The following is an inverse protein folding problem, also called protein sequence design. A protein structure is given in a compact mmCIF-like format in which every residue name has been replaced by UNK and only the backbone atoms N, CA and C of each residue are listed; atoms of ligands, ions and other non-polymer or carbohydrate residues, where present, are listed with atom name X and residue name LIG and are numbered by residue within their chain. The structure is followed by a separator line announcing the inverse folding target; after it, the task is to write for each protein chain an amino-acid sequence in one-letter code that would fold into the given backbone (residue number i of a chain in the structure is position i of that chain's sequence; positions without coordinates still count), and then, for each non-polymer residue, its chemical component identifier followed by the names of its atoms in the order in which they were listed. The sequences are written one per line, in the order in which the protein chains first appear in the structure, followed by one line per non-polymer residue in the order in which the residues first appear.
data_IF_942119303465
#
_entry.id   IF_942119303465
#
_cell.length_a   1.000
_cell.length_b   1.000
_cell.length_c   1.000
_cell.angle_alpha   90.00
_cell.angle_beta   90.00
_cell.angle_gamma   90.00
#
_symmetry.space_group_name_H-M   'P 1'
#
loop_
_entity.id
_entity.type
_entity.pdbx_description
1 polymer ?
#
# COMPACT_ATOMS: atom_id res chain seq x y z
N UNK A 1 -8.93 -5.60 5.17
CA UNK A 1 -9.54 -4.88 6.67
C UNK A 1 -11.12 -4.89 6.69
N UNK A 2 -11.84 -4.88 6.06
CA UNK A 2 -13.56 -4.56 6.13
C UNK A 2 -14.13 -6.32 6.10
N UNK A 3 -13.23 -7.24 5.74
CA UNK A 3 -13.57 -8.28 5.26
C UNK A 3 -13.13 -9.07 6.69
N UNK A 4 -12.46 -8.64 7.19
CA UNK A 4 -11.60 -8.95 8.78
C UNK A 4 -12.68 -8.67 9.81
N UNK A 5 -13.09 -7.35 9.84
CA UNK A 5 -14.10 -6.95 10.81
C UNK A 5 -15.35 -7.67 10.69
N UNK A 6 -15.86 -7.82 9.52
CA UNK A 6 -16.72 -8.89 8.82
C UNK A 6 -16.86 -10.27 9.73
N UNK A 7 -15.63 -11.11 9.63
CA UNK A 7 -14.96 -11.93 10.52
C UNK A 7 -15.03 -12.13 11.78
N UNK A 8 -14.71 -11.12 12.44
CA UNK A 8 -14.47 -10.76 13.77
C UNK A 8 -16.15 -10.79 14.50
N UNK A 9 -16.94 -10.06 14.13
CA UNK A 9 -18.33 -9.84 14.20
C UNK A 9 -18.79 -11.13 14.11
N UNK A 10 -18.18 -12.18 13.58
CA UNK A 10 -18.72 -13.59 13.28
C UNK A 10 -19.93 -13.56 12.23
N UNK A 11 -19.48 -13.03 10.65
CA UNK A 11 -19.66 -13.18 9.67
C UNK A 11 -18.83 -14.09 8.78
N UNK A 12 -19.33 -14.82 7.69
CA UNK A 12 -18.44 -15.35 6.80
C UNK A 12 -17.91 -14.49 5.94
N UNK A 13 -16.71 -14.18 5.57
CA UNK A 13 -15.80 -13.52 5.01
C UNK A 13 -15.44 -14.15 2.99
N UNK A 14 -16.01 -14.05 2.14
CA UNK A 14 -15.95 -13.94 0.84
C UNK A 14 -15.02 -13.71 -0.02
N UNK A 15 -13.40 -13.68 -0.18
CA UNK A 15 -12.71 -13.33 -1.05
C UNK A 15 -12.62 -13.90 -2.20
N UNK A 16 -13.67 -13.14 -3.53
CA UNK A 16 -13.83 -13.46 -4.84
C UNK A 16 -12.63 -12.71 -5.45
N UNK A 17 -11.65 -13.96 -5.80
CA UNK A 17 -10.58 -13.34 -6.96
C UNK A 17 -11.18 -13.36 -8.22
N UNK A 18 -10.86 -12.47 -8.86
CA UNK A 18 -11.07 -12.02 -10.70
C UNK A 18 -10.54 -12.67 -11.54
N UNK A 19 -10.43 -14.07 -11.55
CA UNK A 19 -9.47 -14.19 -12.52
C UNK A 19 -9.95 -14.09 -13.78
N UNK A 20 -11.70 -14.45 -13.92
CA UNK A 20 -12.66 -14.72 -15.40
C UNK A 20 -12.68 -12.94 -15.71
N UNK A 21 -13.21 -12.29 -14.75
CA UNK A 21 -12.73 -10.26 -15.23
C UNK A 21 -11.48 -9.97 -15.21
N UNK A 22 -10.71 -10.57 -14.61
CA UNK A 22 -9.18 -9.65 -15.35
C UNK A 22 -9.05 -9.93 -17.12
N UNK A 23 -9.46 -10.83 -17.44
CA UNK A 23 -9.50 -11.61 -19.37
C UNK A 23 -10.59 -10.32 -19.46
N UNK A 24 -11.15 -9.43 -19.27
CA UNK A 24 -11.46 -8.21 -19.31
C UNK A 24 -11.41 -7.10 -19.30
N UNK A 25 -10.88 -7.27 -18.01
CA UNK A 25 -10.20 -5.82 -17.34
C UNK A 25 -11.06 -4.70 -16.81
N UNK A 26 -10.94 -4.03 -15.59
CA UNK A 26 -12.05 -3.25 -15.00
C UNK A 26 -11.68 -1.93 -15.43
N UNK A 27 -12.85 -1.15 -16.58
CA UNK A 27 -12.28 0.54 -16.59
C UNK A 27 -12.92 1.28 -15.78
N UNK A 28 -13.46 1.08 -14.19
CA UNK A 28 -13.54 2.43 -13.51
C UNK A 28 -12.48 3.29 -13.08
N UNK A 29 -12.71 4.05 -13.49
CA UNK A 29 -12.08 5.29 -13.13
C UNK A 29 -11.22 5.31 -13.51
N UNK A 30 -10.26 4.16 -14.77
CA UNK A 30 -9.14 4.21 -15.43
C UNK A 30 -9.05 4.95 -16.48
N UNK A 31 -8.03 5.56 -17.15
CA UNK A 31 -8.01 5.77 -18.78
C UNK A 31 -6.99 5.40 -19.41
N UNK A 32 -6.59 4.58 -19.45
CA UNK A 32 -5.41 3.72 -20.18
C UNK A 32 -6.18 2.40 -20.05
N UNK A 33 -6.33 1.12 -21.33
CA UNK A 33 -7.06 -0.06 -21.21
C UNK A 33 -5.54 -1.01 -20.10
N UNK A 34 -6.37 -1.68 -19.48
CA UNK A 34 -5.21 -2.85 -19.12
C UNK A 34 -4.53 -3.38 -20.01
N UNK A 35 -3.50 -4.48 -20.08
CA UNK A 35 -2.72 -5.35 -20.37
C UNK A 35 -3.29 -6.42 -20.65
N UNK A 36 -3.25 -7.22 -21.50
CA UNK A 36 -3.83 -8.70 -21.36
C UNK A 36 -3.09 -9.42 -20.78
N UNK A 37 -3.42 -9.93 -19.64
CA UNK A 37 -2.49 -11.08 -19.01
C UNK A 37 -2.05 -12.42 -19.60
N UNK A 38 -1.73 -13.30 -19.38
CA UNK A 38 -1.85 -14.97 -19.98
C UNK A 38 -2.61 -15.58 -18.74
N UNK A 39 -2.95 -16.63 -18.77
CA UNK A 39 -3.35 -17.32 -17.76
C UNK A 39 -2.47 -17.71 -16.72
N UNK A 40 -1.23 -18.09 -17.31
CA UNK A 40 0.13 -18.36 -15.91
C UNK A 40 0.37 -16.97 -15.27
N UNK A 41 0.19 -16.23 -15.88
CA UNK A 41 0.55 -14.74 -15.33
C UNK A 41 -0.98 -14.67 -14.14
N UNK A 42 -2.07 -14.91 -14.65
CA UNK A 42 -3.61 -14.64 -13.68
C UNK A 42 -3.14 -15.44 -12.57
N UNK A 43 -2.62 -17.01 -12.86
CA UNK A 43 -2.53 -18.31 -11.78
C UNK A 43 -1.45 -17.50 -10.52
N UNK A 44 -0.40 -17.34 -11.42
CA UNK A 44 0.64 -16.78 -10.46
C UNK A 44 0.48 -15.34 -9.29
N UNK A 45 -0.60 -14.38 -9.66
CA UNK A 45 -0.97 -13.53 -9.24
C UNK A 45 -2.03 -13.85 -8.21
N UNK A 46 -3.05 -14.85 -8.92
CA UNK A 46 -4.13 -15.69 -7.80
C UNK A 46 -2.99 -16.05 -6.44
N UNK A 47 -2.08 -17.01 -6.61
CA UNK A 47 -1.35 -17.22 -6.02
C UNK A 47 -0.46 -16.31 -4.96
N UNK A 48 -0.21 -15.21 -5.17
CA UNK A 48 0.55 -14.05 -4.61
C UNK A 48 -1.10 -13.20 -3.89
N UNK A 49 -1.69 -13.42 -4.46
CA UNK A 49 -3.29 -12.40 -3.74
C UNK A 49 -3.67 -13.38 -2.48
N UNK A 50 -3.60 -14.64 -2.45
CA UNK A 50 -3.73 -15.89 -1.69
C UNK A 50 -2.61 -15.45 -0.16
N UNK A 51 -1.60 -15.38 -0.52
CA UNK A 51 -0.59 -15.34 0.73
C UNK A 51 -0.71 -13.86 0.99
N UNK A 52 -1.50 -12.76 0.72
CA UNK A 52 -1.55 -11.44 0.91
C UNK A 52 -3.20 -11.14 1.76
N UNK A 53 -4.09 -12.01 1.40
CA UNK A 53 -5.35 -12.42 2.16
C UNK A 53 -5.33 -13.24 3.40
N UNK A 54 -4.65 -14.66 3.21
CA UNK A 54 -3.91 -15.16 4.26
C UNK A 54 -3.70 -14.62 5.58
N UNK A 55 -2.95 -13.27 5.21
CA UNK A 55 -2.48 -12.37 6.20
C UNK A 55 -3.29 -11.98 7.64
N UNK A 56 -4.71 -11.40 6.62
CA UNK A 56 -5.57 -10.89 7.14
C UNK A 56 -6.58 -11.45 7.89
N UNK A 57 -7.01 -12.62 7.11
CA UNK A 57 -8.16 -13.49 7.10
C UNK A 57 -8.01 -14.80 7.78
N UNK A 58 -8.84 -15.59 8.65
CA UNK A 58 -8.70 -17.13 9.29
C UNK A 58 -9.54 -18.17 8.20
N UNK A 59 -8.45 -18.42 7.06
CA UNK A 59 -9.32 -19.51 6.14
C UNK A 59 -9.11 -21.25 6.37
N UNK A 60 -10.48 -21.61 6.13
CA UNK A 60 -10.94 -23.21 6.76
C UNK A 60 -12.36 -23.76 6.53
N UNK A 61 -12.83 -24.54 7.29
CA UNK A 61 -14.15 -24.85 6.90
C UNK A 61 -14.90 -24.63 7.93
N UNK A 62 -14.73 -23.99 9.06
CA UNK A 62 -15.42 -23.05 9.98
C UNK A 62 -16.71 -22.46 9.29
N UNK A 63 -17.88 -22.21 10.37
CA UNK A 63 -18.96 -21.75 9.76
C UNK A 63 -18.42 -20.25 9.51
N UNK A 64 -17.37 -19.68 9.94
CA UNK A 64 -16.75 -18.28 10.49
C UNK A 64 -15.79 -18.09 9.41
N UNK A 65 -14.87 -18.95 8.85
CA UNK A 65 -13.89 -19.13 8.51
C UNK A 65 -14.02 -18.28 7.05
N UNK A 66 -13.04 -17.73 6.58
CA UNK A 66 -13.26 -16.99 4.99
C UNK A 66 -12.82 -18.31 4.10
N UNK A 67 -13.45 -17.75 3.22
CA UNK A 67 -13.42 -18.70 1.62
C UNK A 67 -12.61 -17.77 0.67
N UNK A 68 -11.83 -18.79 -0.31
CA UNK A 68 -11.31 -17.82 -1.25
C UNK A 68 -12.59 -18.73 -2.76
N UNK A 69 -12.67 -17.56 -3.33
CA UNK A 69 -13.69 -17.94 -4.41
C UNK A 69 -13.09 -17.34 -5.97
N UNK A 70 -12.94 -18.06 -6.90
CA UNK A 70 -12.51 -17.42 -8.21
C UNK A 70 -13.56 -17.58 -9.59
N UNK A 71 -13.88 -16.26 -9.69
CA UNK A 71 -15.06 -16.38 -10.94
C UNK A 71 -14.95 -16.52 -11.95
N UNK A 72 -13.79 -16.89 -12.35
CA UNK A 72 -13.75 -17.95 -13.80
C UNK A 72 -13.96 -19.15 -13.91
N UNK A 73 -14.77 -19.62 -12.27
CA UNK A 73 -15.37 -21.33 -12.17
C UNK A 73 -16.57 -20.80 -12.94
N UNK A 74 -17.16 -19.79 -13.30
CA UNK A 74 -18.52 -19.80 -13.55
C UNK A 74 -18.50 -18.89 -15.18
N UNK A 75 -17.33 -17.75 -14.84
CA UNK A 75 -17.48 -16.96 -15.81
C UNK A 75 -16.85 -17.57 -17.53
N UNK A 76 -15.79 -18.27 -17.12
CA UNK A 76 -14.80 -18.80 -18.25
C UNK A 76 -15.71 -20.06 -19.01
N UNK A 77 -17.18 -20.39 -18.24
CA UNK A 77 -17.86 -21.38 -19.16
C UNK A 77 -19.19 -20.96 -19.30
N UNK A 78 -19.19 -19.79 -19.26
CA UNK A 78 -20.67 -18.74 -19.93
C UNK A 78 -20.65 -19.18 -21.66
N UNK A 79 -21.36 -19.27 -21.94
CA UNK A 79 -21.97 -19.47 -23.17
C UNK A 79 -22.73 -17.85 -23.43
N UNK A 80 -21.95 -17.30 -25.23
CA UNK A 80 -22.52 -15.77 -25.03
C UNK A 80 -24.05 -15.71 -24.91
N UNK A 81 -24.52 -16.54 -26.33
CA UNK A 81 -25.99 -16.24 -26.08
C UNK A 81 -26.78 -16.67 -25.22
N UNK A 82 -26.86 -17.92 -24.35
CA UNK A 82 -27.37 -17.92 -22.95
C UNK A 82 -27.08 -16.77 -22.32
N UNK A 83 -25.59 -16.22 -21.58
CA UNK A 83 -24.94 -15.19 -20.95
C UNK A 83 -26.12 -13.65 -21.28
N UNK A 84 -26.09 -13.38 -22.73
CA UNK A 84 -26.63 -12.21 -23.03
C UNK A 84 -28.29 -12.54 -22.94
N UNK A 85 -29.30 -13.84 -23.32
CA UNK A 85 -30.81 -13.86 -22.68
C UNK A 85 -30.95 -14.08 -21.38
N UNK A 86 -30.04 -14.31 -20.43
CA UNK A 86 -30.67 -14.71 -19.20
C UNK A 86 -30.57 -13.70 -18.65
N UNK A 87 -28.77 -13.01 -18.80
CA UNK A 87 -28.36 -12.05 -17.93
C UNK A 87 -28.44 -10.70 -18.74
N UNK A 88 -27.62 -10.22 -19.91
CA UNK A 88 -27.61 -9.56 -20.65
C UNK A 88 -29.50 -8.45 -21.11
N UNK A 89 -30.25 -9.16 -20.92
CA UNK A 89 -31.90 -8.93 -20.94
C UNK A 89 -31.84 -7.68 -19.77
N UNK A 90 -31.25 -7.35 -18.70
CA UNK A 90 -31.17 -7.30 -17.57
C UNK A 90 -31.41 -5.76 -17.54
N UNK A 91 -29.53 -5.78 -18.22
CA UNK A 91 -28.70 -4.21 -18.53
C UNK A 91 -29.73 -3.41 -19.63
N UNK A 92 -29.79 -2.10 -19.63
CA UNK A 92 -30.01 -1.13 -20.68
C UNK A 92 -28.90 -0.58 -20.56
N UNK A 93 -28.68 0.31 -21.78
CA UNK A 93 -27.39 0.88 -22.18
C UNK A 93 -27.33 2.34 -21.30
N UNK A 94 -28.55 2.77 -21.82
CA UNK A 94 -28.87 3.89 -21.47
C UNK A 94 -28.46 4.30 -19.62
N UNK A 95 -28.63 3.72 -19.37
CA UNK A 95 -28.58 3.28 -17.65
C UNK A 95 -26.51 3.11 -17.34
N UNK A 96 -26.18 2.15 -18.06
CA UNK A 96 -24.96 1.57 -17.64
C UNK A 96 -24.04 3.55 -18.33
N UNK A 97 -24.40 4.36 -18.88
CA UNK A 97 -24.12 5.06 -19.61
C UNK A 97 -23.94 6.18 -18.54
N UNK A 98 -25.20 6.19 -17.25
CA UNK A 98 -25.00 6.96 -16.34
C UNK A 98 -24.35 7.08 -15.14
N UNK A 99 -23.31 6.07 -15.09
CA UNK A 99 -22.66 5.65 -14.08
C UNK A 99 -21.92 6.81 -14.46
N UNK A 100 -21.40 7.79 -13.44
CA UNK A 100 -20.12 8.15 -12.99
C UNK A 100 -18.97 7.95 -13.70
N UNK A 101 -17.81 6.75 -13.26
CA UNK A 101 -17.32 5.71 -14.06
C UNK A 101 -16.98 5.68 -15.69
N UNK A 102 -18.12 5.80 -16.00
CA UNK A 102 -18.49 5.53 -17.53
C UNK A 102 -18.82 7.29 -18.56
N UNK A 103 -19.61 7.83 -17.80
CA UNK A 103 -19.79 9.05 -18.22
C UNK A 103 -18.32 9.96 -18.05
N UNK A 104 -17.58 9.63 -17.25
CA UNK A 104 -16.67 10.68 -17.18
C UNK A 104 -15.53 10.27 -18.21
N UNK A 105 -15.46 9.00 -18.64
CA UNK A 105 -14.54 8.57 -19.79
C UNK A 105 -15.01 9.15 -21.12
N UNK A 106 -16.70 9.09 -21.30
CA UNK A 106 -16.70 9.45 -22.60
C UNK A 106 -17.07 11.24 -22.85
N UNK A 107 -16.94 11.89 -21.79
CA UNK A 107 -17.32 13.37 -21.55
C UNK A 107 -15.73 13.57 -21.72
N UNK A 108 -14.92 12.77 -21.41
CA UNK A 108 -13.48 13.17 -21.97
C UNK A 108 -13.17 12.39 -23.44
N UNK A 109 -13.98 12.07 -24.14
CA UNK A 109 -13.57 11.77 -25.49
C UNK A 109 -12.87 10.41 -25.36
N UNK A 110 -12.21 9.42 -24.31
CA UNK A 110 -11.07 8.41 -24.35
C UNK A 110 -12.27 7.42 -24.74
N UNK A 111 -11.87 6.51 -25.12
CA UNK A 111 -12.04 5.12 -25.87
C UNK A 111 -12.66 3.93 -24.89
N UNK A 112 -13.94 3.49 -24.75
CA UNK A 112 -14.36 2.80 -24.16
C UNK A 112 -14.51 1.66 -24.93
N UNK A 113 -14.46 0.28 -24.73
CA UNK A 113 -14.39 -0.82 -25.58
C UNK A 113 -15.64 -1.69 -25.36
N UNK A 114 -16.48 -2.27 -26.04
CA UNK A 114 -16.92 -3.30 -25.69
C UNK A 114 -16.71 -4.52 -24.91
N UNK A 115 -15.55 -4.52 -24.56
CA UNK A 115 -15.17 -5.62 -23.52
C UNK A 115 -15.25 -4.95 -22.45
N UNK A 116 -14.17 -3.80 -22.40
CA UNK A 116 -14.55 -3.23 -20.91
C UNK A 116 -15.88 -2.65 -20.73
N UNK A 117 -16.93 -2.52 -21.52
CA UNK A 117 -18.20 -1.90 -20.96
C UNK A 117 -18.89 -3.58 -20.44
N UNK A 118 -18.51 -4.65 -21.14
CA UNK A 118 -18.88 -5.86 -20.46
C UNK A 118 -18.28 -6.39 -19.01
N UNK A 119 -17.74 -5.62 -18.37
CA UNK A 119 -17.21 -6.04 -17.21
C UNK A 119 -17.94 -5.55 -16.24
N UNK A 120 -19.07 -4.65 -16.15
CA UNK A 120 -19.68 -4.28 -15.32
C UNK A 120 -21.14 -5.19 -15.29
N UNK A 121 -21.52 -5.98 -16.10
CA UNK A 121 -22.26 -7.05 -16.11
C UNK A 121 -21.82 -7.95 -15.68
N UNK A 122 -20.36 -8.45 -16.16
CA UNK A 122 -19.76 -9.55 -15.34
C UNK A 122 -19.93 -9.58 -14.16
N UNK A 123 -19.32 -8.61 -13.21
CA UNK A 123 -19.31 -7.90 -12.02
C UNK A 123 -20.67 -8.50 -11.43
N UNK A 124 -22.08 -7.60 -11.98
CA UNK A 124 -22.95 -7.57 -11.62
C UNK A 124 -23.18 -9.04 -11.24
N UNK A 125 -23.33 -10.37 -12.56
CA UNK A 125 -23.44 -11.62 -12.01
C UNK A 125 -22.83 -12.21 -11.04
N UNK A 126 -21.36 -12.14 -10.82
CA UNK A 126 -20.91 -12.68 -10.18
C UNK A 126 -21.44 -12.18 -8.39
N UNK A 127 -22.24 -11.40 -8.09
CA UNK A 127 -22.92 -11.23 -7.12
C UNK A 127 -23.89 -12.21 -6.83
N UNK A 128 -24.75 -12.27 -8.12
CA UNK A 128 -25.75 -13.39 -7.97
C UNK A 128 -25.54 -14.99 -7.85
N UNK A 129 -24.37 -15.07 -8.37
CA UNK A 129 -23.46 -16.72 -8.36
C UNK A 129 -23.05 -16.74 -7.40
N UNK A 130 -22.27 -15.60 -6.54
CA UNK A 130 -21.88 -15.68 -5.06
C UNK A 130 -22.99 -15.97 -4.27
N UNK A 131 -24.60 -15.20 -4.12
CA UNK A 131 -25.85 -15.31 -3.29
C UNK A 131 -25.87 -16.88 -3.66
N UNK A 132 -26.15 -17.34 -4.80
CA UNK A 132 -27.10 -18.46 -5.19
C UNK A 132 -25.69 -19.87 -4.82
N UNK A 133 -24.50 -19.87 -4.80
CA UNK A 133 -23.43 -20.74 -4.84
C UNK A 133 -23.40 -20.60 -2.61
N UNK A 134 -23.18 -19.73 -2.23
CA UNK A 134 -22.71 -19.15 -0.86
C UNK A 134 -23.61 -18.47 0.13
N UNK A 135 -24.51 -18.30 -0.59
CA UNK A 135 -25.72 -17.22 0.41
C UNK A 135 -25.47 -16.10 0.49
N UNK A 136 -24.24 -15.25 0.13
CA UNK A 136 -24.06 -13.74 0.13
C UNK A 136 -24.77 -12.81 -0.28
N UNK A 137 -25.27 -12.09 0.89
CA UNK A 137 -26.15 -11.49 0.38
C UNK A 137 -25.72 -9.78 0.88
N UNK A 138 -24.50 -9.42 1.29
CA UNK A 138 -23.26 -8.24 1.20
C UNK A 138 -22.75 -8.35 0.75
N UNK A 139 -22.40 -7.74 -0.41
CA UNK A 139 -21.00 -7.11 -1.60
C UNK A 139 -20.25 -5.50 -1.38
N UNK A 140 -19.31 -5.68 -0.32
CA UNK A 140 -18.31 -4.73 -0.14
C UNK A 140 -17.20 -4.06 -1.18
N UNK A 141 -16.74 -2.86 -1.15
CA UNK A 141 -15.58 -2.66 -1.84
C UNK A 141 -15.15 -1.07 -1.68
N UNK A 142 -13.76 -0.28 -2.01
CA UNK A 142 -14.04 1.15 -2.47
C UNK A 142 -14.84 2.00 -3.07
N UNK A 143 -14.68 3.23 -3.26
CA UNK A 143 -16.10 3.73 -3.28
C UNK A 143 -16.17 4.15 -5.12
N UNK A 144 -14.88 3.74 -5.32
CA UNK A 144 -15.08 3.57 -7.30
C UNK A 144 -15.62 2.22 -7.35
N UNK A 145 -16.59 1.16 -6.16
CA UNK A 145 -16.66 0.20 -7.20
C UNK A 145 -18.32 0.32 -6.82
N UNK A 146 -18.70 1.34 -6.23
CA UNK A 146 -20.18 1.34 -6.68
C UNK A 146 -20.99 1.00 -7.59
N UNK A 147 -21.30 1.42 -8.75
CA UNK A 147 -21.53 1.17 -9.72
C UNK A 147 -21.76 -0.60 -10.00
N UNK A 148 -20.79 -1.02 -9.99
CA UNK A 148 -20.79 -2.59 -10.16
C UNK A 148 -21.28 -3.20 -9.12
N UNK A 149 -21.29 -2.79 -8.02
CA UNK A 149 -21.94 -3.58 -7.04
C UNK A 149 -23.13 -3.23 -7.15
N UNK A 150 -24.07 -2.07 -7.25
CA UNK A 150 -25.47 -1.74 -6.97
C UNK A 150 -26.23 -2.52 -9.18
N UNK A 151 -25.13 -2.40 -9.51
CA UNK A 151 -25.58 -3.31 -10.54
C UNK A 151 -25.83 -4.64 -10.63
N UNK A 152 -24.97 -5.45 -9.64
CA UNK A 152 -25.31 -6.90 -8.84
C UNK A 152 -26.38 -6.99 -8.10
N UNK A 153 -26.82 -5.66 -7.21
CA UNK A 153 -27.93 -5.44 -6.30
C UNK A 153 -28.92 -5.88 -7.20
N UNK A 154 -29.30 -5.17 -8.05
CA UNK A 154 -30.39 -5.34 -9.38
C UNK A 154 -30.14 -5.67 -10.09
N UNK A 155 -29.61 -6.52 -10.35
CA UNK A 155 -29.75 -8.10 -10.94
C UNK A 155 -29.91 -9.07 -10.45
N UNK A 156 -29.78 -8.81 -8.72
CA UNK A 156 -30.50 -10.40 -8.09
C UNK A 156 -31.38 -9.97 -8.12
N UNK A 157 -32.15 -8.62 -7.89
CA UNK A 157 -33.66 -8.40 -7.96
C UNK A 157 -34.02 -8.87 -8.82
N UNK A 158 -33.85 -8.20 -10.25
CA UNK A 158 -34.55 -8.54 -11.63
C UNK A 158 -34.62 -10.06 -11.59
N UNK A 159 -33.55 -11.22 -11.40
CA UNK A 159 -33.53 -12.25 -12.06
C UNK A 159 -34.07 -13.21 -10.93
N UNK A 160 -33.62 -12.88 -9.85
CA UNK A 160 -34.39 -14.17 -8.68
C UNK A 160 -34.94 -13.32 -6.88
N UNK A 161 -35.26 -12.24 -7.44
CA UNK A 161 -36.12 -11.00 -6.38
C UNK A 161 -35.37 -12.00 -4.92
N UNK A 162 -33.74 -11.60 -5.04
CA UNK A 162 -33.18 -11.38 -4.05
C UNK A 162 -32.38 -10.28 -3.58
N UNK A 163 -32.77 -10.16 -1.98
CA UNK A 163 -32.53 -9.18 -1.51
C UNK A 163 -30.84 -8.86 -0.76
N UNK A 164 -30.65 -7.92 -1.62
CA UNK A 164 -28.87 -7.90 -1.67
C UNK A 164 -28.19 -6.45 -0.91
N UNK A 165 -27.13 -6.51 -0.41
CA UNK A 165 -27.13 -4.88 -0.02
C UNK A 165 -25.52 -4.71 -0.45
N UNK A 166 -25.56 -3.78 -0.84
CA UNK A 166 -23.76 -3.36 -1.10
C UNK A 166 -23.46 -1.86 0.02
N UNK A 167 -22.10 -1.74 0.03
CA UNK A 167 -21.42 -0.86 1.49
C UNK A 167 -19.82 -0.72 0.79
N UNK A 168 -19.67 0.28 -0.11
CA UNK A 168 -18.55 0.89 0.20
C UNK A 168 -17.50 2.10 1.15
N UNK A 169 -16.45 1.99 1.24
CA UNK A 169 -15.55 3.06 1.63
C UNK A 169 -15.34 3.62 0.98
N UNK A 170 -14.96 5.12 1.20
CA UNK A 170 -14.00 6.29 1.11
C UNK A 170 -12.78 5.49 0.42
N UNK A 171 -11.95 6.03 -0.72
CA UNK A 171 -10.41 5.84 -1.56
C UNK A 171 -10.12 6.67 -0.31
N UNK A 172 -9.09 6.05 0.33
CA UNK A 172 -7.80 6.36 1.50
C UNK A 172 -6.88 7.30 0.62
N UNK A 173 -6.95 8.47 1.11
CA UNK A 173 -6.48 9.35 0.93
C UNK A 173 -5.29 9.66 2.67
N UNK A 174 -4.21 10.57 2.49
CA UNK A 174 -3.75 11.21 3.19
C UNK A 174 -4.31 12.73 4.14
N UNK A 175 -3.95 13.30 4.94
CA UNK A 175 -4.22 14.65 5.58
C UNK A 175 -3.66 15.27 4.02
N UNK A 176 -2.39 15.35 3.76
CA UNK A 176 -1.81 15.85 2.73
C UNK A 176 -2.58 15.98 1.14
N UNK A 177 -3.39 14.94 1.00
CA UNK A 177 -4.21 14.86 -0.47
C UNK A 177 -4.07 13.46 -1.26
N UNK A 178 -2.64 13.01 -0.82
CA UNK A 178 -1.99 11.94 -1.29
C UNK A 178 -3.27 10.57 -1.04
N UNK A 179 -3.17 9.90 -2.42
CA UNK A 179 -3.19 8.42 -2.18
C UNK A 179 -2.30 7.57 -1.62
N UNK A 180 -3.54 6.70 -0.62
CA UNK A 180 -2.48 6.03 0.09
C UNK A 180 -2.17 4.51 -0.75
N UNK A 181 -0.42 4.46 -0.23
CA UNK A 181 0.24 2.97 -1.26
C UNK A 181 0.51 3.79 -1.83
N UNK A 182 0.34 5.20 -2.84
CA UNK A 182 1.36 5.05 -3.92
C UNK A 182 2.43 6.25 -3.01
N UNK A 183 3.72 5.05 -2.85
CA UNK A 183 5.32 6.31 -2.79
C UNK A 183 5.85 6.63 -3.54
N UNK A 184 6.99 7.94 -3.92
CA UNK A 184 7.73 7.73 -4.67
C UNK A 184 8.73 6.86 -5.07
N UNK A 185 8.88 5.42 -4.34
CA UNK A 185 9.37 4.71 -4.75
C UNK A 185 8.58 3.21 -5.27
N UNK A 186 7.12 3.86 -5.07
CA UNK A 186 6.13 2.96 -5.72
C UNK A 186 4.84 2.11 -5.32
N UNK A 187 4.78 0.80 -5.25
CA UNK A 187 3.01 0.65 -4.79
C UNK A 187 3.86 0.03 -3.01
N UNK A 188 2.85 -0.03 -1.89
CA UNK A 188 3.44 -0.60 -0.60
C UNK A 188 2.90 -1.83 -0.76
N UNK A 189 3.53 -3.01 -1.09
CA UNK A 189 3.46 -4.40 -0.67
C UNK A 189 3.23 -5.15 0.14
N UNK A 190 2.50 -5.91 0.50
CA UNK A 190 2.00 -7.07 1.36
C UNK A 190 3.00 -8.11 1.20
N UNK A 191 3.65 -8.45 0.35
CA UNK A 191 4.28 -9.84 0.67
C UNK A 191 5.79 -9.52 0.46
N UNK A 192 6.60 -9.77 1.53
CA UNK A 192 8.21 -9.95 1.62
C UNK A 192 9.09 -9.33 0.63
N UNK A 193 8.65 -10.58 -0.02
CA UNK A 193 9.09 -10.50 -1.70
C UNK A 193 9.57 -8.99 -2.45
N UNK A 194 8.33 -8.47 -2.26
CA UNK A 194 8.35 -7.47 -2.71
C UNK A 194 8.80 -5.97 -2.35
N UNK A 195 8.43 -5.73 -0.50
CA UNK A 195 8.89 -4.84 0.74
C UNK A 195 9.30 -5.80 1.49
N UNK A 196 10.12 -5.37 1.67
CA UNK A 196 11.01 -5.82 3.50
C UNK A 196 10.00 -5.77 4.61
N UNK A 197 9.52 -6.38 5.33
CA UNK A 197 9.21 -6.06 6.45
C UNK A 197 9.76 -4.75 7.16
N UNK A 198 10.66 -4.11 7.34
CA UNK A 198 11.07 -3.22 7.88
C UNK A 198 11.02 -1.95 6.67
N UNK A 199 10.87 -2.30 5.78
CA UNK A 199 10.18 -1.22 4.44
C UNK A 199 8.77 -0.80 4.90
N UNK A 200 8.44 -2.09 4.80
CA UNK A 200 6.95 -1.86 5.69
C UNK A 200 6.24 -0.92 7.18
N UNK A 201 7.29 -1.57 7.68
CA UNK A 201 7.15 -0.77 9.22
C UNK A 201 7.53 0.95 8.77
N UNK A 202 8.45 1.19 7.95
CA UNK A 202 9.09 2.12 8.05
C UNK A 202 8.03 3.13 7.67
N UNK A 203 7.35 2.87 5.97
CA UNK A 203 5.69 3.35 5.44
C UNK A 203 5.09 3.83 6.79
N UNK A 204 4.53 3.20 7.74
CA UNK A 204 3.76 2.99 8.79
C UNK A 204 4.21 4.13 9.66
N UNK A 205 5.50 4.09 10.12
CA UNK A 205 6.24 4.83 10.65
C UNK A 205 6.15 6.49 10.72
N UNK A 206 6.30 6.55 9.55
CA UNK A 206 6.47 7.52 8.74
C UNK A 206 4.83 8.78 7.89
N UNK A 207 3.89 7.56 8.76
CA UNK A 207 2.61 8.43 8.61
C UNK A 207 2.42 9.64 9.09
N UNK A 208 1.38 10.29 8.40
CA UNK A 208 1.35 12.34 9.18
C UNK A 208 0.46 12.13 10.30
N UNK A 209 0.93 13.11 11.34
CA UNK A 209 0.70 13.36 12.51
C UNK A 209 -0.86 12.79 12.24
N UNK A 210 -1.80 14.06 11.62
CA UNK A 210 -3.12 14.29 11.19
C UNK A 210 -3.77 13.28 11.23
N UNK A 211 -3.01 12.06 10.31
CA UNK A 211 -3.34 10.63 9.74
C UNK A 211 -3.32 9.34 11.03
N UNK A 212 -2.64 9.83 11.74
CA UNK A 212 -1.91 8.21 12.60
C UNK A 212 -3.63 7.97 13.35
N UNK A 213 -4.67 8.56 14.14
CA UNK A 213 -4.84 8.42 14.43
C UNK A 213 -6.69 7.40 13.86
N UNK A 214 -6.69 8.05 12.80
CA UNK A 214 -7.84 7.23 11.87
C UNK A 214 -6.90 6.12 11.08
N UNK A 215 -5.56 6.48 10.57
CA UNK A 215 -4.94 4.09 10.54
C UNK A 215 -5.22 3.90 11.66
N UNK A 216 -5.42 4.10 12.60
CA UNK A 216 -5.06 3.44 13.87
C UNK A 216 -6.38 2.27 13.99
N UNK A 217 -7.48 3.79 13.84
CA UNK A 217 -8.66 2.72 13.67
C UNK A 217 -9.22 1.76 12.84
N UNK A 218 -8.68 1.74 11.30
CA UNK A 218 -8.89 1.84 10.46
C UNK A 218 -7.96 0.64 10.42
N UNK A 219 -6.73 0.21 10.56
CA UNK A 219 -5.81 -0.76 9.84
C UNK A 219 -5.12 -1.33 11.07
N UNK A 220 -5.43 -1.49 12.19
CA UNK A 220 -5.01 -2.19 13.40
C UNK A 220 -6.16 -2.69 14.45
N UNK A 221 -5.94 -3.84 14.81
CA UNK A 221 -7.51 -3.97 16.14
C UNK A 221 -7.17 -3.91 17.50
N UNK A 222 -6.40 -2.19 17.50
CA UNK A 222 -6.57 -1.85 18.67
C UNK A 222 -7.94 -1.54 19.63
N UNK A 223 -7.99 -1.95 20.63
CA UNK A 223 -9.59 -0.78 21.29
C UNK A 223 -9.32 0.15 21.06
N UNK A 224 -10.58 0.80 20.73
CA UNK A 224 -10.84 2.43 20.80
C UNK A 224 -10.38 3.24 21.59
N UNK A 225 -10.65 2.51 23.15
CA UNK A 225 -10.02 3.26 24.30
C UNK A 225 -8.73 3.95 24.14
N UNK A 226 -7.93 2.41 24.01
CA UNK A 226 -6.19 2.65 23.76
C UNK A 226 -6.24 3.70 22.34
N UNK A 227 -6.73 3.63 21.35
CA UNK A 227 -6.54 4.90 20.45
C UNK A 227 -6.52 6.33 20.77
N UNK A 228 -7.77 6.16 21.77
CA UNK A 228 -8.30 7.58 22.19
C UNK A 228 -7.56 8.34 23.03
N UNK A 229 -6.86 7.56 23.92
CA UNK A 229 -5.48 7.77 24.64
C UNK A 229 -4.11 8.39 23.66
N UNK A 230 -4.04 7.31 22.91
CA UNK A 230 -2.82 8.22 21.65
C UNK A 230 -3.22 9.08 21.42
N UNK A 231 -4.19 9.19 21.02
CA UNK A 231 -4.70 10.81 19.54
C UNK A 231 -4.70 11.81 20.62
N UNK A 232 -4.23 11.28 21.82
CA UNK A 232 -4.21 12.76 23.11
C UNK A 232 -2.68 13.29 23.08
N UNK A 233 -1.98 12.68 22.83
CA UNK A 233 -0.28 12.91 22.36
C UNK A 233 0.14 13.69 21.41
N UNK A 234 0.51 14.96 21.52
CA UNK A 234 1.06 15.81 20.24
C UNK A 234 2.74 16.28 20.57
N UNK A 235 2.85 16.95 19.70
CA UNK A 235 4.23 17.32 19.45
C UNK A 235 4.98 16.14 19.53
N UNK A 236 6.30 16.08 20.06
CA UNK A 236 7.05 14.63 19.81
C UNK A 236 6.20 13.57 20.56
N UNK A 237 5.67 13.53 21.59
CA UNK A 237 4.87 12.46 21.85
C UNK A 237 4.18 11.92 20.90
N UNK A 238 3.36 12.51 19.94
CA UNK A 238 2.93 11.75 18.97
C UNK A 238 3.66 10.41 17.99
N UNK A 239 5.25 10.59 18.17
CA UNK A 239 6.32 9.38 17.57
C UNK A 239 5.73 8.18 18.42
N UNK A 240 5.18 8.38 19.66
CA UNK A 240 5.00 6.90 20.22
C UNK A 240 3.34 6.33 19.55
N UNK A 241 2.62 7.03 19.21
CA UNK A 241 1.61 6.39 18.82
C UNK A 241 1.39 6.10 16.94
N UNK A 242 2.90 6.72 16.22
CA UNK A 242 3.38 6.37 15.56
C UNK A 242 4.42 5.27 15.26
N UNK A 243 5.06 4.55 16.58
CA UNK A 243 5.45 3.52 16.74
C UNK A 243 4.83 2.60 16.68
N UNK A 244 3.74 2.66 17.43
CA UNK A 244 2.45 1.53 17.80
C UNK A 244 1.63 1.40 16.51
N UNK A 245 1.42 2.56 15.45
CA UNK A 245 0.66 2.09 14.38
C UNK A 245 1.32 1.25 13.49
N UNK A 246 2.77 1.57 13.18
CA UNK A 246 4.00 0.90 12.74
C UNK A 246 4.28 -0.34 12.93
N UNK A 247 4.12 -0.58 14.12
CA UNK A 247 4.23 -2.10 15.01
C UNK A 247 3.32 -3.10 14.98
N UNK A 248 1.88 -2.71 15.11
CA UNK A 248 0.51 -3.54 14.87
C UNK A 248 0.17 -3.58 13.18
N UNK A 249 0.32 -2.80 12.48
CA UNK A 249 0.42 -2.95 10.93
C UNK A 249 1.37 -4.12 10.71
N UNK A 250 2.98 -4.03 11.25
CA UNK A 250 4.00 -5.24 10.54
C UNK A 250 3.43 -6.41 11.35
N UNK A 251 2.88 -6.21 12.45
CA UNK A 251 2.66 -7.75 13.35
C UNK A 251 1.47 -7.75 12.38
N UNK A 252 0.80 -7.22 12.47
CA UNK A 252 -0.74 -8.32 11.92
C UNK A 252 -0.20 -9.10 10.30
N UNK A 253 0.52 -8.06 9.31
CA UNK A 253 0.89 -8.21 7.82
C UNK A 253 2.36 -9.07 7.99
N UNK A 254 3.44 -9.59 8.71
CA UNK A 254 4.52 -9.75 8.47
C UNK A 254 4.93 -11.20 10.23
N UNK A 255 3.59 -11.05 10.98
CA UNK A 255 3.56 -11.41 12.04
C UNK A 255 4.59 -10.85 13.39
N UNK A 256 4.80 -11.25 14.50
CA UNK A 256 5.31 -10.51 15.54
C UNK A 256 6.38 -10.70 15.55
N UNK A 257 7.37 -11.51 15.51
CA UNK A 257 8.71 -11.25 15.24
C UNK A 257 9.52 -10.29 14.75
N UNK A 258 9.05 -10.10 13.59
CA UNK A 258 9.20 -9.17 11.81
C UNK A 258 9.00 -8.27 12.44
N UNK A 259 8.14 -7.58 13.11
CA UNK A 259 7.27 -6.75 13.58
C UNK A 259 8.76 -5.82 15.16
N UNK A 260 8.73 -6.93 16.06
CA UNK A 260 9.71 -6.52 17.01
C UNK A 260 10.99 -6.20 16.22
N UNK A 261 11.75 -7.35 15.16
CA UNK A 261 12.69 -7.02 14.44
C UNK A 261 12.91 -5.52 13.99
N UNK A 262 12.05 -5.16 13.12
CA UNK A 262 11.87 -3.85 12.38
C UNK A 262 11.98 -2.56 13.66
N UNK A 263 10.88 -2.79 15.08
CA UNK A 263 10.82 -1.98 15.16
C UNK A 263 12.15 -1.39 16.02
N UNK A 264 13.29 -2.89 16.53
CA UNK A 264 14.59 -2.74 16.89
C UNK A 264 15.17 -1.92 15.95
N UNK A 265 15.31 -2.67 15.16
CA UNK A 265 16.52 -2.02 13.52
C UNK A 265 16.20 -0.44 13.67
N UNK A 266 14.75 -0.07 13.83
CA UNK A 266 14.56 1.37 13.29
C UNK A 266 15.09 2.15 14.64
N UNK A 267 14.93 1.37 16.21
CA UNK A 267 15.45 2.11 17.21
C UNK A 267 17.06 1.69 17.11
N UNK A 268 17.66 0.85 16.87
CA UNK A 268 19.42 0.91 16.94
C UNK A 268 19.32 2.10 15.77
N UNK A 269 18.97 1.98 14.36
CA UNK A 269 19.23 3.40 13.46
C UNK A 269 19.14 4.50 14.38
N UNK A 270 18.01 4.92 14.82
CA UNK A 270 17.72 6.17 15.27
C UNK A 270 18.83 6.54 16.65
N UNK A 271 19.01 5.65 17.64
CA UNK A 271 19.85 5.79 18.71
C UNK A 271 21.39 5.52 18.37
N UNK A 272 21.72 4.90 17.44
CA UNK A 272 23.24 5.02 17.02
C UNK A 272 23.39 6.39 16.09
N UNK A 273 22.42 6.78 15.84
CA UNK A 273 22.57 8.54 15.25
C UNK A 273 22.58 8.01 13.87
N UNK A 274 21.74 7.29 13.20
CA UNK A 274 21.58 7.15 12.06
C UNK A 274 22.54 5.80 11.44
N UNK A 275 23.08 5.51 12.47
CA UNK A 275 24.36 4.37 11.74
C UNK A 275 23.84 2.88 11.44
N UNK A 276 22.58 3.08 10.59
CA UNK A 276 22.21 1.66 10.00
C UNK A 276 23.37 0.78 9.38
N UNK A 277 23.21 -0.18 9.09
CA UNK A 277 24.55 -1.42 8.64
C UNK A 277 24.40 -0.28 7.01
N UNK A 278 23.82 0.06 6.51
CA UNK A 278 23.46 0.39 4.85
C UNK A 278 23.69 1.85 4.52
N UNK A 279 24.18 2.49 5.90
CA UNK A 279 24.54 4.26 5.13
C UNK A 279 25.77 4.02 4.10
N UNK A 280 25.86 4.64 2.92
CA UNK A 280 27.14 5.02 2.03
C UNK A 280 28.03 4.93 2.71
N UNK A 281 28.99 4.56 2.40
CA UNK A 281 30.72 4.38 3.45
C UNK A 281 31.66 5.11 2.34
N UNK A 282 33.06 6.11 2.96
CA UNK A 282 33.79 6.21 2.12
C UNK A 282 34.59 5.89 3.01
N UNK A 283 35.54 4.94 2.44
CA UNK A 283 36.71 4.65 3.03
C UNK A 283 37.56 5.88 2.95
N UNK A 284 38.64 6.47 4.19
CA UNK A 284 39.46 6.81 4.34
C UNK A 284 40.76 6.66 4.13
N UNK A 285 41.01 6.37 2.86
CA UNK A 285 42.83 5.99 2.40
C UNK A 285 44.14 7.00 2.72
N UNK A 286 44.04 7.70 3.51
CA UNK A 286 45.29 8.69 3.87
C UNK A 286 45.21 9.31 5.12
N UNK A 287 45.82 10.03 5.45
CA UNK A 287 45.41 10.82 6.88
C UNK A 287 44.36 11.94 7.14
N UNK A 288 44.02 12.12 5.77
CA UNK A 288 42.86 13.06 5.73
C UNK A 288 41.72 13.23 4.22
N UNK A 289 40.73 13.40 4.42
CA UNK A 289 39.51 13.63 3.44
C UNK A 289 39.46 14.81 3.27
N UNK A 290 39.17 16.22 1.86
CA UNK A 290 39.03 16.93 1.77
C UNK A 290 37.20 16.52 2.35
N UNK A 291 36.34 17.73 3.27
CA UNK A 291 34.76 17.33 3.19
C UNK A 291 34.02 17.18 1.91
N UNK A 292 34.73 18.07 0.76
CA UNK A 292 33.93 18.37 -0.54
C UNK A 292 34.25 16.96 -1.32
N UNK A 293 35.28 16.13 -0.88
CA UNK A 293 35.18 14.75 -1.41
C UNK A 293 34.46 14.12 -1.15
N UNK A 294 34.38 13.82 0.14
CA UNK A 294 33.86 12.67 0.91
C UNK A 294 32.20 12.87 0.44
N UNK A 295 31.53 14.00 0.64
CA UNK A 295 30.49 14.45 0.12
C UNK A 295 30.14 13.98 -1.63
N UNK A 296 30.76 13.86 -1.93
CA UNK A 296 30.60 13.20 -3.61
C UNK A 296 30.89 11.53 -3.61
N UNK A 297 31.90 11.59 -2.97
CA UNK A 297 32.17 9.91 -2.65
C UNK A 297 31.13 9.33 -1.79
N UNK A 298 30.26 9.95 -1.44
CA UNK A 298 28.69 9.46 -0.44
C UNK A 298 27.45 9.97 -1.35
N UNK A 299 27.72 10.61 -2.34
CA UNK A 299 26.78 10.42 -3.70
C UNK A 299 25.59 11.52 -2.70
N UNK A 300 26.64 12.53 -1.88
CA UNK A 300 25.30 13.77 -1.68
C UNK A 300 25.37 14.98 -1.97
N UNK A 301 26.05 15.32 -3.13
CA UNK A 301 26.92 15.85 -4.21
C UNK A 301 27.72 15.47 -5.45
N UNK A 302 26.39 16.38 -6.81
CA UNK A 302 26.59 15.68 -7.85
C UNK A 302 27.82 15.95 -8.04
N UNK A 303 28.33 17.65 -7.79
CA UNK A 303 30.12 17.87 -7.91
C UNK A 303 30.24 18.95 -6.93
N UNK A 304 31.57 19.46 -7.26
CA UNK A 304 32.17 19.96 -6.15
C UNK A 304 31.77 21.50 -5.56
N UNK A 305 31.36 22.18 -6.83
CA UNK A 305 30.43 23.31 -6.33
C UNK A 305 29.27 22.97 -5.94
N UNK A 306 28.54 22.15 -6.02
CA UNK A 306 27.28 21.70 -5.39
C UNK A 306 27.73 21.53 -3.68
N UNK A 307 28.58 20.86 -3.43
CA UNK A 307 28.95 20.49 -2.38
C UNK A 307 29.57 21.67 -1.91
N UNK A 308 30.24 22.65 -2.06
CA UNK A 308 30.73 24.03 -1.25
C UNK A 308 29.20 24.91 -1.19
N UNK A 309 28.58 24.92 -2.17
CA UNK A 309 26.95 25.44 -1.45
C UNK A 309 26.69 24.81 -0.70
N UNK A 310 26.52 23.89 -0.54
CA UNK A 310 25.86 22.70 0.99
C UNK A 310 26.66 23.35 2.21
N UNK A 311 28.07 23.29 2.20
CA UNK A 311 28.83 23.53 3.46
C UNK A 311 28.71 25.39 3.50
N UNK A 312 28.67 26.52 2.38
CA UNK A 312 28.31 27.49 2.74
C UNK A 312 26.91 28.09 3.32
N UNK A 313 25.80 27.02 2.65
CA UNK A 313 24.97 26.91 3.34
C UNK A 313 24.72 26.84 4.45
N UNK A 314 25.54 26.08 5.53
CA UNK A 314 25.06 25.43 6.82
C UNK A 314 24.60 23.78 6.69
N UNK A 315 24.50 23.99 5.43
CA UNK A 315 23.59 22.24 4.97
C UNK A 315 24.43 21.00 5.19
N UNK A 316 25.96 20.89 5.82
CA UNK A 316 26.71 19.79 6.27
C UNK A 316 26.95 19.92 7.51
N UNK A 317 26.79 18.07 8.55
CA UNK A 317 27.88 18.31 9.41
C UNK A 317 28.47 17.26 9.62
N UNK A 318 29.55 17.56 10.71
CA UNK A 318 30.55 16.32 10.86
C UNK A 318 30.19 15.72 12.06
N UNK A 319 29.57 14.55 12.81
CA UNK A 319 29.67 13.99 14.08
C UNK A 319 28.52 15.53 14.71
N UNK A 320 27.31 15.74 14.15
CA UNK A 320 26.40 16.92 14.25
C UNK A 320 27.02 17.98 14.36
N UNK A 321 28.49 18.61 14.36
CA UNK A 321 28.53 19.31 14.56
C UNK A 321 28.55 20.46 13.03
N UNK A 322 28.14 21.84 12.53
CA UNK A 322 28.28 22.41 11.19
C UNK A 322 29.79 22.53 11.03
N UNK A 323 29.84 22.15 9.73
CA UNK A 323 31.04 22.64 8.75
C UNK A 323 30.67 23.60 7.92
N UNK A 324 31.34 24.93 8.08
CA UNK A 324 30.64 26.22 7.13
C UNK A 324 32.06 26.76 6.51
N UNK A 325 33.59 26.12 6.69
CA UNK A 325 34.61 26.02 5.99
C UNK A 325 34.54 24.79 4.70
N UNK A 326 34.62 25.44 3.72
CA UNK A 326 34.69 24.80 2.32
C UNK A 326 36.30 24.24 2.14
N UNK A 327 37.38 24.50 3.10
CA UNK A 327 38.79 23.95 2.86
C UNK A 327 39.14 22.74 4.01
N UNK A 328 37.91 22.54 4.85
CA UNK A 328 37.57 21.66 6.19
C UNK A 328 37.90 20.01 5.48
N UNK A 329 38.20 19.76 6.29
CA UNK A 329 39.25 18.58 5.93
C UNK A 329 38.45 17.23 7.04
N UNK A 330 38.34 15.99 6.47
CA UNK A 330 38.15 14.65 7.89
C UNK A 330 39.43 13.50 8.36
N UNK A 331 39.82 13.93 9.14
CA UNK A 331 41.22 13.15 9.47
C UNK A 331 40.81 12.24 10.82
N UNK A 332 41.70 11.44 10.81
CA UNK A 332 41.48 10.66 12.20
C UNK A 332 41.45 11.30 13.51
N UNK A 333 41.76 12.40 14.03
CA UNK A 333 41.15 13.18 15.04
C UNK A 333 39.85 13.45 15.22
N UNK A 334 39.00 12.94 13.93
CA UNK A 334 37.18 13.57 13.77
C UNK A 334 36.51 12.03 13.95
N UNK A 335 37.58 10.76 13.97
CA UNK A 335 36.71 9.82 14.04
C UNK A 335 36.20 9.15 15.57
N UNK A 336 35.08 8.43 15.53
CA UNK A 336 35.11 8.31 17.25
C UNK A 336 35.63 6.89 17.56
N UNK A 337 35.20 6.47 18.70
CA UNK A 337 35.90 5.32 18.92
C UNK A 337 35.73 4.13 18.05
N UNK A 338 35.11 4.35 17.41
CA UNK A 338 34.48 3.12 16.00
C UNK A 338 35.27 2.86 14.91
N UNK A 339 36.60 3.89 15.09
CA UNK A 339 37.13 4.65 13.59
C UNK A 339 36.39 4.67 12.55
N UNK A 340 35.06 6.02 12.83
CA UNK A 340 34.13 6.06 11.90
C UNK A 340 33.45 7.56 12.31
N UNK A 341 33.53 8.69 11.29
CA UNK A 341 33.06 10.03 11.22
C UNK A 341 31.56 9.55 10.72
N UNK A 342 30.43 10.49 11.57
CA UNK A 342 29.47 10.88 10.72
C UNK A 342 29.31 11.88 9.64
N UNK A 343 29.29 12.18 8.62
CA UNK A 343 28.89 13.25 7.55
C UNK A 343 27.40 13.02 7.00
N UNK A 344 26.90 14.33 7.27
CA UNK A 344 25.49 14.34 6.96
C UNK A 344 25.27 16.03 5.83
N UNK A 345 24.78 15.84 5.16
CA UNK A 345 23.74 16.80 4.28
C UNK A 345 22.34 16.98 4.31
N UNK A 346 21.97 17.95 4.77
CA UNK A 346 21.00 18.03 5.68
C UNK A 346 20.10 17.28 6.34
N UNK A 347 18.85 17.11 6.11
CA UNK A 347 17.70 16.42 7.27
C UNK A 347 17.70 14.90 6.78
N UNK A 348 18.41 14.19 5.29
CA UNK A 348 17.82 13.08 5.19
C UNK A 348 19.02 12.19 4.70
N UNK A 349 20.31 13.04 4.53
CA UNK A 349 21.28 12.54 3.90
C UNK A 349 22.43 12.41 5.12
N UNK A 350 22.99 10.76 5.15
CA UNK A 350 23.96 10.60 6.06
C UNK A 350 24.54 9.33 5.61
N UNK A 351 25.68 9.57 5.76
CA UNK A 351 26.95 8.57 5.59
C UNK A 351 28.31 8.23 6.35
N UNK A 352 28.58 7.74 6.37
CA UNK A 352 30.07 7.13 7.34
C UNK A 352 31.36 7.66 6.09
N UNK A 353 32.43 8.29 7.02
CA UNK A 353 33.82 8.25 7.03
C UNK A 353 34.51 7.27 7.83
N UNK A 354 34.59 6.17 7.08
CA UNK A 354 35.53 5.11 7.92
C UNK A 354 37.49 5.01 7.94
N UNK A 355 37.95 4.69 8.98
CA UNK A 355 39.32 4.15 8.79
C UNK A 355 39.18 2.82 7.89
N UNK A 356 40.08 3.33 6.54
CA UNK A 356 40.25 1.52 5.64
C UNK A 356 41.02 0.69 6.26
#
# INVERSE_FOLDING_TARGET
MMLRRMQQTGHKPIALIGSGTTKVGDPSFKTESRPMLTDDQIAQNMEGMKKGFAKFLTFGDGAKDATLVNNDEWLGKLEYLPFLREVGRHFTINRMLSFDSVKLRLDREQPLTFLEFNYMIMQGYDFVELNRRYGVTLQMGGSDQWGNIINGVELGRRMSNLDLFALTTPLLTTSSGEKMGKTVSGAVWLNEDRLSPYDYWQYWRNTEDADVVRFLKIFTDLPLAEIEKLGKLKDSEINEAKKILAFETTKMCHGQEAAEHAAATAKATFEGGGLGADLPTYALAGASVPVIDALIGLGFAASKGEAKRLIEGGGVRLNDNVISDITASIGASDLTQDSAARLSAGKKRHGIVKQG
#
